data_IF_085451481161
#
_entry.id   IF_085451481161
#
_cell.length_a   1.000
_cell.length_b   1.000
_cell.length_c   1.000
_cell.angle_alpha   90.00
_cell.angle_beta   90.00
_cell.angle_gamma   90.00
#
_symmetry.space_group_name_H-M   'P 1'
#
loop_
_entity.id
_entity.type
_entity.pdbx_description
1 polymer ?
#
# COMPACT_ATOMS: atom_id res chain seq x y z
N UNK A 1 -13.28 -41.74 -30.24
CA UNK A 1 -13.42 -41.45 -28.85
C UNK A 1 -12.31 -40.00 -29.23
N UNK A 2 -12.45 -39.16 -29.22
CA UNK A 2 -11.39 -38.10 -29.25
C UNK A 2 -11.14 -36.96 -28.40
N UNK A 3 -9.88 -37.15 -27.65
CA UNK A 3 -10.12 -36.54 -26.19
C UNK A 3 -9.86 -34.92 -26.81
N UNK A 4 -10.76 -34.25 -26.23
CA UNK A 4 -10.36 -33.02 -26.29
C UNK A 4 -9.66 -32.26 -25.02
N UNK A 5 -8.63 -32.00 -25.59
CA UNK A 5 -7.01 -31.61 -24.95
C UNK A 5 -7.40 -29.45 -24.37
N UNK A 6 -8.12 -29.98 -22.94
CA UNK A 6 -8.48 -28.76 -22.37
C UNK A 6 -7.31 -27.77 -22.64
N UNK A 7 -7.17 -26.66 -23.50
CA UNK A 7 -6.04 -25.54 -23.47
C UNK A 7 -6.59 -24.43 -22.19
N UNK A 8 -5.44 -24.94 -21.52
CA UNK A 8 -4.99 -24.22 -20.60
C UNK A 8 -4.66 -23.12 -21.11
N UNK A 9 -4.84 -22.36 -20.76
CA UNK A 9 -4.33 -20.28 -20.88
C UNK A 9 -3.48 -20.37 -20.29
N UNK A 10 -2.24 -19.38 -21.01
CA UNK A 10 -1.15 -19.27 -21.00
C UNK A 10 -0.47 -18.28 -19.59
N UNK A 11 0.23 -19.00 -18.76
CA UNK A 11 0.59 -18.26 -17.61
C UNK A 11 0.98 -16.37 -17.56
N UNK A 12 0.02 -15.54 -16.93
CA UNK A 12 0.91 -14.59 -16.99
C UNK A 12 2.08 -13.73 -16.13
N UNK A 13 2.80 -13.31 -17.12
CA UNK A 13 4.23 -13.36 -16.42
C UNK A 13 3.85 -12.41 -15.50
N UNK A 14 4.44 -12.98 -13.89
CA UNK A 14 3.89 -11.94 -12.93
C UNK A 14 5.35 -10.93 -12.69
N UNK A 15 5.15 -9.89 -12.14
CA UNK A 15 6.15 -9.12 -11.86
C UNK A 15 6.52 -9.14 -10.19
N UNK A 16 7.47 -9.98 -10.37
CA UNK A 16 8.00 -10.13 -8.72
C UNK A 16 9.49 -10.09 -8.84
N UNK A 17 9.79 -9.49 -7.80
CA UNK A 17 11.44 -9.11 -7.51
C UNK A 17 12.45 -10.85 -7.37
N UNK A 18 13.01 -10.64 -8.34
CA UNK A 18 14.17 -11.71 -7.78
C UNK A 18 15.20 -11.81 -8.97
N UNK A 19 16.61 -10.89 -8.32
CA UNK A 19 17.53 -10.65 -8.67
C UNK A 19 18.14 -12.21 -9.66
N UNK A 20 18.51 -12.36 -10.58
CA UNK A 20 19.72 -13.25 -11.09
C UNK A 20 19.50 -13.44 -12.50
N UNK A 21 20.25 -12.41 -13.17
CA UNK A 21 20.62 -12.72 -14.93
C UNK A 21 19.56 -13.01 -15.72
N UNK A 22 18.39 -12.54 -15.44
CA UNK A 22 17.07 -12.63 -16.73
C UNK A 22 16.10 -10.97 -17.36
N UNK A 23 17.10 -10.36 -17.38
CA UNK A 23 15.89 -8.72 -17.80
C UNK A 23 15.51 -9.11 -19.39
N UNK A 24 16.77 -9.06 -20.00
CA UNK A 24 16.22 -9.61 -21.32
C UNK A 24 15.34 -10.62 -21.99
N UNK A 25 15.74 -11.79 -21.30
CA UNK A 25 14.07 -12.67 -21.21
C UNK A 25 12.91 -12.30 -21.27
N UNK A 26 12.84 -11.35 -20.17
CA UNK A 26 11.42 -10.96 -19.47
C UNK A 26 10.71 -9.27 -20.03
N UNK A 27 11.76 -8.89 -20.62
CA UNK A 27 11.33 -7.87 -21.79
C UNK A 27 10.69 -8.56 -23.26
N UNK A 28 11.13 -9.36 -23.61
CA UNK A 28 10.99 -10.53 -24.29
C UNK A 28 9.83 -10.89 -24.13
N UNK A 29 9.70 -12.04 -22.69
CA UNK A 29 8.03 -12.15 -22.69
C UNK A 29 7.24 -11.88 -22.39
N UNK A 30 7.38 -9.94 -21.81
CA UNK A 30 6.44 -9.07 -21.77
C UNK A 30 5.92 -8.60 -23.37
N UNK A 31 6.46 -8.32 -24.38
CA UNK A 31 6.46 -7.96 -25.73
C UNK A 31 5.80 -9.02 -26.53
N UNK A 32 5.95 -10.26 -26.41
CA UNK A 32 5.01 -11.49 -26.67
C UNK A 32 3.96 -11.81 -26.65
N UNK A 33 3.88 -11.37 -24.76
CA UNK A 33 2.28 -11.22 -24.47
C UNK A 33 1.88 -10.31 -25.04
N UNK A 34 2.03 -8.75 -25.00
CA UNK A 34 1.28 -7.88 -25.72
C UNK A 34 0.74 -7.77 -27.13
N UNK A 35 1.71 -8.05 -27.99
CA UNK A 35 1.56 -9.09 -29.12
C UNK A 35 0.09 -10.15 -29.40
N UNK A 36 0.71 -11.10 -28.36
CA UNK A 36 -1.06 -11.85 -28.03
C UNK A 36 -2.31 -11.81 -27.76
N UNK A 37 -2.18 -10.37 -27.10
CA UNK A 37 -3.22 -10.27 -26.66
C UNK A 37 -4.06 -8.89 -27.52
N UNK A 38 -3.13 -8.53 -28.19
CA UNK A 38 -3.23 -7.54 -29.83
C UNK A 38 -4.26 -8.38 -30.49
N UNK A 39 -3.73 -9.44 -30.92
CA UNK A 39 -3.87 -10.39 -31.66
C UNK A 39 -5.48 -10.77 -31.45
N UNK A 40 -5.37 -11.16 -30.23
CA UNK A 40 -6.92 -11.73 -29.51
C UNK A 40 -7.93 -10.58 -29.99
N UNK A 41 -7.66 -9.17 -29.54
CA UNK A 41 -8.41 -8.00 -29.62
C UNK A 41 -8.75 -8.13 -30.99
N UNK A 42 -7.80 -7.94 -32.04
CA UNK A 42 -8.04 -7.87 -33.02
C UNK A 42 -8.92 -9.16 -34.13
N UNK A 43 -8.73 -10.61 -33.52
CA UNK A 43 -9.78 -11.43 -33.73
C UNK A 43 -10.92 -11.53 -33.20
N UNK A 44 -11.37 -10.45 -32.04
CA UNK A 44 -12.53 -10.71 -31.82
C UNK A 44 -13.38 -9.38 -32.30
N UNK A 45 -12.36 -8.01 -33.05
CA UNK A 45 -13.00 -7.53 -33.39
C UNK A 45 -13.38 -7.74 -35.10
N UNK A 46 -12.81 -8.88 -35.34
CA UNK A 46 -12.74 -9.39 -36.58
C UNK A 46 -14.04 -10.20 -36.63
N UNK A 47 -14.47 -10.85 -35.37
CA UNK A 47 -15.71 -11.64 -35.71
C UNK A 47 -16.43 -10.76 -34.97
N UNK A 48 -17.05 -9.66 -34.64
CA UNK A 48 -17.61 -8.57 -34.21
C UNK A 48 -18.16 -7.74 -35.18
N UNK A 49 -18.26 -8.19 -36.32
CA UNK A 49 -18.81 -7.26 -37.78
C UNK A 49 -19.76 -7.35 -37.55
N UNK A 50 -21.02 -6.05 -37.71
CA UNK A 50 -22.01 -6.15 -36.69
C UNK A 50 -22.91 -6.86 -38.04
N UNK A 51 -23.78 -7.90 -37.91
CA UNK A 51 -24.73 -8.31 -38.28
C UNK A 51 -26.29 -6.87 -38.56
N UNK A 52 -26.37 -6.24 -39.75
CA UNK A 52 -27.27 -5.15 -39.80
C UNK A 52 -28.65 -6.13 -39.45
N UNK A 53 -29.24 -5.97 -37.89
CA UNK A 53 -30.41 -6.62 -38.05
C UNK A 53 -31.42 -5.07 -37.93
N UNK A 54 -32.51 -4.94 -38.83
CA UNK A 54 -33.30 -3.96 -39.02
C UNK A 54 -34.27 -4.15 -38.29
N UNK A 55 -34.45 -3.39 -37.25
CA UNK A 55 -36.14 -3.04 -36.65
C UNK A 55 -36.85 -2.53 -37.14
N UNK A 56 -38.24 -3.16 -37.47
CA UNK A 56 -39.45 -1.57 -38.17
C UNK A 56 -40.08 -1.04 -36.99
N UNK A 57 -40.27 0.15 -37.40
CA UNK A 57 -40.77 1.58 -36.54
C UNK A 57 -42.19 0.82 -35.92
N UNK A 58 -42.48 1.30 -34.55
CA UNK A 58 -44.08 2.08 -34.38
C UNK A 58 -44.46 2.81 -34.82
N UNK A 59 -45.38 3.15 -35.35
CA UNK A 59 -46.03 4.28 -35.71
C UNK A 59 -47.14 5.06 -34.54
N UNK A 60 -47.08 6.52 -34.54
CA UNK A 60 -48.14 7.07 -33.91
C UNK A 60 -49.56 6.84 -34.01
N UNK A 61 -50.74 6.98 -33.53
CA UNK A 61 -51.43 8.78 -33.24
C UNK A 61 -52.35 8.69 -31.84
N UNK A 62 -53.56 9.56 -32.62
CA UNK A 62 -53.12 11.27 -31.71
C UNK A 62 -53.96 12.00 -31.26
N UNK A 63 -53.41 12.70 -30.52
CA UNK A 63 -54.38 14.65 -30.59
C UNK A 63 -55.69 14.84 -29.27
N UNK A 64 -55.04 15.74 -28.53
CA UNK A 64 -56.43 16.22 -28.07
C UNK A 64 -55.37 17.64 -27.34
N UNK A 65 -56.31 18.80 -27.52
CA UNK A 65 -56.20 20.05 -28.04
C UNK A 65 -56.54 20.32 -26.25
N UNK A 66 -55.63 21.75 -25.58
CA UNK A 66 -55.96 23.03 -25.73
C UNK A 66 -56.19 23.73 -24.63
N UNK A 67 -56.28 25.14 -23.56
CA UNK A 67 -54.82 25.93 -24.42
C UNK A 67 -54.26 26.76 -23.38
N UNK A 68 -53.37 27.67 -23.21
CA UNK A 68 -53.28 28.76 -22.97
C UNK A 68 -53.24 28.68 -20.88
N UNK A 69 -51.90 29.69 -20.71
CA UNK A 69 -51.21 31.01 -20.08
C UNK A 69 -50.22 30.89 -19.50
N UNK A 70 -49.30 31.76 -20.41
CA UNK A 70 -48.21 32.46 -20.37
C UNK A 70 -48.22 34.03 -19.78
N UNK A 71 -47.97 34.93 -18.53
CA UNK A 71 -46.28 34.28 -18.56
C UNK A 71 -45.71 35.04 -16.98
N UNK A 72 -44.80 34.33 -16.30
CA UNK A 72 -43.96 35.31 -15.56
C UNK A 72 -42.17 34.66 -15.71
N UNK A 73 -41.55 35.89 -16.11
CA UNK A 73 -40.16 35.49 -15.70
C UNK A 73 -39.69 35.92 -14.33
N UNK A 74 -38.84 34.44 -14.04
CA UNK A 74 -38.70 34.67 -12.83
C UNK A 74 -36.77 34.64 -12.94
N UNK A 75 -36.07 35.37 -13.18
CA UNK A 75 -34.24 35.80 -12.85
C UNK A 75 -33.52 34.27 -12.73
N UNK A 76 -32.74 33.53 -13.43
CA UNK A 76 -32.18 32.62 -13.46
C UNK A 76 -30.87 33.17 -11.71
N UNK A 77 -30.95 32.74 -11.25
CA UNK A 77 -29.89 32.49 -10.66
C UNK A 77 -28.40 32.34 -11.07
N UNK A 78 -27.81 33.31 -10.91
CA UNK A 78 -26.08 32.83 -11.33
C UNK A 78 -25.50 31.99 -10.06
N UNK A 79 -25.89 30.79 -10.51
CA UNK A 79 -25.15 29.76 -9.73
C UNK A 79 -24.04 30.01 -10.00
N UNK A 80 -23.40 30.40 -8.40
CA UNK A 80 -21.87 30.29 -8.49
C UNK A 80 -21.35 28.86 -8.38
N UNK A 81 -20.60 28.44 -9.39
CA UNK A 81 -20.22 27.28 -9.44
C UNK A 81 -19.22 26.97 -8.16
N UNK A 82 -20.04 26.29 -7.14
CA UNK A 82 -19.26 25.73 -6.05
C UNK A 82 -17.97 25.05 -6.90
N UNK A 83 -16.96 25.30 -6.04
CA UNK A 83 -15.94 23.77 -6.67
C UNK A 83 -16.27 22.86 -6.44
N UNK A 84 -16.28 21.59 -7.46
CA UNK A 84 -17.04 20.43 -6.66
C UNK A 84 -15.73 19.93 -5.96
N UNK A 85 -16.46 19.34 -4.67
CA UNK A 85 -14.83 18.61 -3.90
C UNK A 85 -14.08 17.86 -4.45
N UNK A 86 -12.53 18.30 -5.44
CA UNK A 86 -11.89 17.41 -5.52
C UNK A 86 -11.56 16.10 -4.67
N UNK A 87 -12.61 15.11 -5.89
CA UNK A 87 -12.65 13.91 -5.68
C UNK A 87 -10.71 13.47 -4.93
N UNK A 88 -10.51 13.31 -3.95
CA UNK A 88 -9.70 12.40 -3.31
C UNK A 88 -8.99 11.42 -3.69
N UNK A 89 -9.81 10.43 -4.45
CA UNK A 89 -9.82 9.15 -5.04
C UNK A 89 -8.33 8.83 -6.03
N UNK A 90 -8.31 10.50 -7.44
CA UNK A 90 -7.39 10.26 -7.73
C UNK A 90 -5.95 10.44 -7.61
N UNK A 91 -4.98 10.10 -8.92
CA UNK A 91 -3.37 9.87 -8.47
C UNK A 91 -3.18 12.09 -8.95
N UNK A 92 -2.48 12.41 -7.98
CA UNK A 92 -1.71 13.87 -8.24
C UNK A 92 -0.97 14.12 -9.80
N UNK A 93 -1.90 14.94 -10.23
CA UNK A 93 -1.41 15.43 -11.54
C UNK A 93 0.78 15.88 -10.88
N UNK A 94 1.19 15.37 -12.28
CA UNK A 94 2.70 15.60 -12.27
C UNK A 94 2.91 16.95 -12.77
N UNK A 95 3.42 17.86 -11.76
CA UNK A 95 3.53 19.62 -12.23
C UNK A 95 4.48 19.91 -13.66
N UNK A 96 3.68 20.50 -14.38
CA UNK A 96 4.41 20.59 -15.85
C UNK A 96 5.49 21.63 -15.58
N UNK A 97 6.68 21.06 -16.64
CA UNK A 97 7.87 22.32 -16.61
C UNK A 97 7.62 23.50 -17.02
N UNK A 98 7.96 24.72 -16.57
CA UNK A 98 7.81 25.82 -16.85
C UNK A 98 9.00 26.60 -16.80
N UNK A 99 9.67 27.69 -17.07
CA UNK A 99 10.53 28.70 -17.15
C UNK A 99 10.03 29.90 -16.73
N UNK A 100 10.67 29.83 -15.39
CA UNK A 100 11.25 31.39 -14.80
C UNK A 100 11.10 32.04 -15.66
N UNK A 101 10.34 33.60 -15.43
CA UNK A 101 9.99 34.71 -16.26
C UNK A 101 11.50 35.66 -15.42
N UNK A 102 11.86 35.67 -14.19
CA UNK A 102 12.83 36.13 -13.74
C UNK A 102 14.30 35.80 -14.32
N UNK A 103 15.11 37.01 -14.31
CA UNK A 103 16.58 37.12 -14.70
C UNK A 103 17.45 37.02 -13.77
N UNK A 104 17.42 37.06 -12.34
CA UNK A 104 17.85 37.03 -11.27
C UNK A 104 17.80 35.43 -11.16
N UNK A 105 19.05 34.72 -10.92
CA UNK A 105 19.84 33.33 -11.05
C UNK A 105 19.29 33.33 -9.25
N UNK A 106 19.32 34.27 -8.44
CA UNK A 106 18.55 33.53 -7.13
C UNK A 106 17.16 33.10 -7.04
N UNK A 107 16.22 33.82 -7.67
CA UNK A 107 14.74 33.79 -8.07
C UNK A 107 15.04 32.39 -9.20
N UNK A 108 15.59 32.42 -9.67
CA UNK A 108 15.38 30.87 -10.35
C UNK A 108 15.90 29.87 -10.32
N UNK A 109 16.89 29.67 -8.89
CA UNK A 109 17.29 28.63 -8.23
C UNK A 109 15.78 28.60 -7.55
N UNK A 110 15.42 29.04 -6.88
CA UNK A 110 14.36 28.91 -5.81
C UNK A 110 12.87 28.77 -6.58
N UNK A 111 12.78 29.16 -7.53
CA UNK A 111 11.84 28.07 -8.32
C UNK A 111 11.59 27.17 -8.97
N UNK A 112 12.94 26.98 -9.92
CA UNK A 112 12.94 25.43 -10.03
C UNK A 112 13.38 24.38 -8.77
N UNK A 113 13.82 24.95 -7.22
CA UNK A 113 14.09 24.06 -6.32
C UNK A 113 12.25 23.66 -6.14
N UNK A 114 11.31 25.07 -5.96
CA UNK A 114 10.21 24.68 -5.78
C UNK A 114 9.38 23.80 -6.35
N UNK A 115 9.63 23.15 -7.94
CA UNK A 115 9.55 22.75 -8.82
C UNK A 115 9.94 21.18 -9.02
N UNK A 116 11.15 20.82 -8.28
CA UNK A 116 11.67 19.36 -8.01
C UNK A 116 10.73 19.39 -7.25
N UNK A 117 10.59 20.14 -6.00
CA UNK A 117 10.02 19.16 -4.57
C UNK A 117 8.53 18.74 -5.19
N UNK A 118 8.05 19.77 -5.75
CA UNK A 118 6.76 19.45 -6.04
C UNK A 118 6.60 18.26 -7.05
N UNK A 119 7.50 18.31 -7.60
CA UNK A 119 7.59 16.51 -8.65
C UNK A 119 7.69 15.38 -7.95
N UNK A 120 8.40 15.68 -7.00
CA UNK A 120 9.05 14.60 -5.83
C UNK A 120 8.13 14.47 -4.84
N UNK A 121 7.25 15.47 -4.51
CA UNK A 121 6.13 14.45 -3.83
C UNK A 121 4.90 13.96 -4.72
N UNK A 122 4.66 15.17 -5.94
CA UNK A 122 3.59 14.26 -6.54
C UNK A 122 4.18 12.71 -6.83
N UNK A 123 5.11 12.60 -6.99
CA UNK A 123 5.92 11.21 -7.62
C UNK A 123 5.00 10.36 -6.62
N UNK A 124 5.90 10.61 -5.52
CA UNK A 124 5.64 9.46 -4.12
C UNK A 124 4.63 9.57 -4.29
N UNK A 125 3.43 10.75 -3.92
CA UNK A 125 2.12 10.24 -3.60
C UNK A 125 1.47 9.45 -4.04
N UNK A 126 1.92 9.56 -5.81
CA UNK A 126 1.13 8.61 -7.07
C UNK A 126 1.62 6.94 -6.91
N UNK A 127 3.14 6.96 -5.68
CA UNK A 127 3.61 5.49 -5.89
C UNK A 127 2.52 4.91 -4.78
N UNK A 128 2.76 5.92 -3.72
CA UNK A 128 1.62 5.38 -2.52
C UNK A 128 0.28 5.08 -2.83
N UNK A 129 -0.52 5.89 -3.41
CA UNK A 129 -1.49 5.23 -4.39
C UNK A 129 -1.65 4.21 -5.09
N UNK A 130 -0.70 4.22 -5.96
CA UNK A 130 -0.84 2.97 -6.79
C UNK A 130 -0.92 1.82 -5.83
N UNK A 131 0.31 1.49 -4.82
CA UNK A 131 0.59 0.46 -4.05
C UNK A 131 -1.10 0.22 -3.16
N UNK A 132 -1.58 1.31 -2.73
CA UNK A 132 -3.11 0.91 -2.39
C UNK A 132 -3.80 0.08 -3.09
N UNK A 133 -4.26 1.30 -4.24
CA UNK A 133 -4.80 0.20 -5.48
C UNK A 133 -4.62 -1.17 -5.86
N UNK A 134 -3.43 -1.60 -5.69
CA UNK A 134 -2.59 -2.77 -5.66
C UNK A 134 -3.52 -3.78 -4.86
N UNK A 135 -3.25 -3.57 -3.81
CA UNK A 135 -3.66 -3.89 -2.20
C UNK A 135 -5.12 -3.71 -2.59
N UNK A 136 -5.57 -3.29 -2.69
CA UNK A 136 -7.49 -3.02 -2.86
C UNK A 136 -8.04 -4.37 -4.02
N UNK A 137 -7.20 -3.47 -5.36
CA UNK A 137 -7.75 -4.59 -6.52
C UNK A 137 -7.16 -6.01 -6.14
N UNK A 138 -5.81 -6.59 -5.62
CA UNK A 138 -5.68 -7.41 -5.47
C UNK A 138 -6.21 -8.50 -4.41
N UNK A 139 -6.51 -7.87 -3.55
CA UNK A 139 -7.76 -8.15 -2.27
C UNK A 139 -8.95 -8.90 -3.15
N UNK A 140 -9.67 -7.94 -3.35
CA UNK A 140 -10.90 -8.61 -4.41
C UNK A 140 -10.95 -9.38 -4.95
N UNK A 141 -9.65 -9.78 -5.96
CA UNK A 141 -9.75 -10.73 -7.09
C UNK A 141 -9.16 -12.34 -6.09
N UNK A 142 -8.40 -11.49 -4.76
CA UNK A 142 -8.33 -13.50 -4.56
C UNK A 142 -9.33 -13.62 -3.69
N UNK A 143 -10.20 -12.99 -2.77
CA UNK A 143 -11.55 -13.00 -2.65
C UNK A 143 -12.26 -13.67 -3.14
N UNK A 144 -12.61 -12.73 -4.53
CA UNK A 144 -13.79 -14.10 -5.34
C UNK A 144 -13.02 -15.48 -5.91
N UNK A 145 -11.65 -15.31 -5.59
CA UNK A 145 -10.90 -16.94 -6.18
C UNK A 145 -11.15 -17.89 -4.64
N UNK A 146 -11.47 -17.06 -3.48
CA UNK A 146 -11.61 -18.24 -2.62
C UNK A 146 -13.30 -18.46 -2.27
N UNK A 147 -13.48 -17.55 -2.29
CA UNK A 147 -15.29 -17.64 -2.36
C UNK A 147 -15.98 -18.64 -3.61
N UNK A 148 -15.78 -18.44 -4.59
CA UNK A 148 -16.04 -19.03 -5.77
C UNK A 148 -15.22 -20.62 -5.61
N UNK A 149 -13.89 -21.23 -5.21
CA UNK A 149 -13.60 -21.75 -4.88
C UNK A 149 -12.71 -22.26 -6.30
N UNK A 150 -12.38 -21.42 -7.15
CA UNK A 150 -11.58 -21.59 -8.38
C UNK A 150 -10.29 -22.53 -8.43
N UNK A 151 -10.52 -22.55 -7.30
CA UNK A 151 -8.77 -23.58 -6.89
C UNK A 151 -8.93 -25.13 -7.66
N UNK A 152 -10.35 -25.00 -7.15
CA UNK A 152 -10.50 -26.81 -7.14
C UNK A 152 -11.00 -26.91 -9.06
N UNK A 153 -11.71 -25.51 -9.43
CA UNK A 153 -11.87 -25.70 -11.23
C UNK A 153 -10.30 -25.73 -11.74
N UNK A 154 -9.23 -24.86 -11.38
CA UNK A 154 -7.94 -24.94 -12.22
C UNK A 154 -7.34 -26.11 -11.88
N UNK A 155 -7.59 -27.32 -11.14
CA UNK A 155 -6.67 -28.73 -10.82
C UNK A 155 -5.69 -28.19 -9.40
N UNK A 156 -5.98 -27.72 -8.54
CA UNK A 156 -5.21 -27.38 -7.10
C UNK A 156 -6.07 -27.75 -6.24
N UNK A 157 -4.98 -28.49 -5.59
CA UNK A 157 -5.84 -29.19 -3.87
C UNK A 157 -6.42 -27.92 -2.85
N UNK A 158 -5.58 -26.78 -2.80
CA UNK A 158 -6.22 -25.70 -2.14
C UNK A 158 -6.08 -24.40 -2.68
N UNK A 159 -6.32 -23.87 -2.35
CA UNK A 159 -6.59 -22.05 -2.98
C UNK A 159 -4.69 -21.88 -2.49
N UNK A 160 -4.04 -22.08 -1.72
CA UNK A 160 -3.10 -21.63 -0.92
C UNK A 160 -1.94 -22.12 -2.64
N UNK A 161 -1.86 -23.60 -2.87
CA UNK A 161 -1.08 -23.79 -4.08
C UNK A 161 -1.68 -23.24 -5.57
N UNK A 162 -3.00 -22.68 -5.53
CA UNK A 162 -3.21 -21.91 -7.06
C UNK A 162 -2.53 -20.63 -6.76
N UNK A 163 -2.41 -19.75 -5.43
CA UNK A 163 -1.90 -18.29 -5.64
C UNK A 163 -0.41 -18.60 -5.29
N UNK A 164 0.53 -19.62 -4.82
CA UNK A 164 1.60 -19.40 -4.81
C UNK A 164 2.08 -19.84 -6.36
N UNK A 165 1.73 -21.15 -6.89
CA UNK A 165 1.59 -21.34 -8.26
C UNK A 165 1.80 -20.32 -9.46
N UNK A 166 0.48 -19.78 -9.19
CA UNK A 166 0.08 -18.70 -10.39
C UNK A 166 0.60 -17.02 -10.21
N UNK A 167 0.54 -16.89 -8.95
CA UNK A 167 1.07 -15.33 -8.49
C UNK A 167 2.20 -15.52 -7.85
N UNK A 168 3.19 -16.33 -7.21
CA UNK A 168 3.95 -16.14 -6.30
C UNK A 168 3.87 -16.00 -5.00
N UNK A 169 2.32 -15.91 -4.82
CA UNK A 169 1.65 -15.44 -3.29
C UNK A 169 1.43 -16.53 -2.92
N UNK A 170 2.44 -16.59 -1.74
CA UNK A 170 1.67 -17.38 -0.48
C UNK A 170 0.57 -17.60 0.68
N UNK A 171 0.03 -18.40 0.90
CA UNK A 171 -1.11 -18.83 1.38
C UNK A 171 -1.26 -17.54 2.37
N UNK A 172 -0.58 -17.55 3.12
CA UNK A 172 -1.02 -16.78 4.24
C UNK A 172 -0.67 -15.28 4.44
N UNK A 173 0.29 -14.60 3.60
CA UNK A 173 0.02 -13.11 2.48
C UNK A 173 -1.08 -12.92 2.06
N UNK A 174 -1.83 -14.25 1.20
CA UNK A 174 -2.95 -14.16 0.23
C UNK A 174 -3.78 -14.18 1.50
N UNK A 175 -4.43 -14.44 2.53
CA UNK A 175 -5.29 -14.59 3.23
C UNK A 175 -5.13 -13.40 4.37
N UNK A 176 -3.85 -13.01 4.79
CA UNK A 176 -3.63 -11.60 5.13
C UNK A 176 -4.28 -10.52 4.45
N UNK A 177 -4.07 -10.36 3.30
CA UNK A 177 -4.46 -9.39 2.43
C UNK A 177 -6.20 -8.89 2.40
N UNK A 178 -6.67 -10.26 2.03
CA UNK A 178 -8.12 -10.61 2.18
C UNK A 178 -8.63 -10.08 3.29
N UNK A 179 -8.15 -10.54 4.47
CA UNK A 179 -8.37 -9.79 5.88
C UNK A 179 -8.27 -8.30 6.13
N UNK A 180 -7.31 -7.83 5.33
CA UNK A 180 -7.09 -6.43 5.77
C UNK A 180 -8.39 -5.67 4.61
N UNK A 181 -8.82 -6.12 3.65
CA UNK A 181 -9.39 -5.39 2.07
C UNK A 181 -10.61 -4.37 2.59
N UNK A 182 -11.33 -4.84 3.77
CA UNK A 182 -12.20 -4.04 3.66
C UNK A 182 -11.50 -2.47 5.04
N UNK A 183 -10.84 -2.57 5.46
CA UNK A 183 -10.05 -1.88 6.10
C UNK A 183 -9.70 -0.91 4.97
N UNK A 184 -8.76 -1.62 3.86
CA UNK A 184 -8.02 -0.68 3.04
C UNK A 184 -9.19 0.20 2.15
N UNK A 185 -10.19 -0.20 1.76
CA UNK A 185 -11.12 0.56 1.21
C UNK A 185 -12.19 1.35 1.78
N UNK A 186 -11.93 1.41 3.24
CA UNK A 186 -12.80 2.23 4.59
C UNK A 186 -11.69 3.57 3.78
N UNK A 187 -10.02 3.00 3.82
CA UNK A 187 -9.13 3.98 4.13
C UNK A 187 -9.09 4.69 2.63
N UNK A 188 -9.64 4.02 1.81
CA UNK A 188 -9.60 4.70 -0.22
C UNK A 188 -9.19 6.14 -0.05
N UNK A 189 -10.42 6.86 0.41
CA UNK A 189 -10.86 8.47 0.25
C UNK A 189 -10.22 9.21 1.03
N UNK A 190 -9.30 8.58 2.41
CA UNK A 190 -9.49 9.25 3.63
C UNK A 190 -7.32 9.62 3.55
N UNK A 191 -6.51 8.53 2.76
CA UNK A 191 -5.52 8.64 2.55
C UNK A 191 -4.39 8.30 1.67
N UNK A 192 -3.33 9.49 1.14
CA UNK A 192 -2.78 8.98 0.07
C UNK A 192 -1.24 8.25 0.29
N UNK A 193 -1.30 8.08 1.60
CA UNK A 193 -0.39 7.07 2.35
C UNK A 193 -0.27 5.66 1.99
N UNK A 194 0.86 5.28 1.72
CA UNK A 194 0.93 3.51 1.66
C UNK A 194 0.30 2.64 2.54
N UNK A 195 -0.69 1.63 2.34
CA UNK A 195 -1.18 1.12 3.16
C UNK A 195 -0.75 -0.11 3.21
N UNK A 196 0.06 -0.27 4.26
CA UNK A 196 1.06 -1.36 4.53
C UNK A 196 -0.19 -2.38 5.57
N UNK A 197 -0.43 -3.97 4.87
CA UNK A 197 -1.03 -4.94 5.51
C UNK A 197 -0.79 -4.88 6.76
N UNK A 198 0.28 -5.15 7.03
CA UNK A 198 0.32 -5.31 8.87
C UNK A 198 0.15 -4.59 10.11
N UNK A 199 0.40 -2.99 9.65
CA UNK A 199 -0.25 -2.28 10.75
C UNK A 199 -1.99 -1.73 10.40
N UNK A 200 -1.92 -2.30 8.98
CA UNK A 200 -4.01 -2.51 8.79
C UNK A 200 -4.67 -3.65 9.79
N UNK A 201 -4.18 -4.92 9.98
CA UNK A 201 -4.84 -5.64 10.56
C UNK A 201 -5.36 -5.03 12.33
N UNK A 202 -4.28 -4.43 12.26
CA UNK A 202 -5.34 -3.76 14.29
C UNK A 202 -6.52 -3.13 13.98
N UNK A 203 -6.55 -2.30 12.76
CA UNK A 203 -7.81 -1.91 12.43
C UNK A 203 -9.68 -2.98 11.96
N UNK A 204 -9.04 -3.84 11.99
CA UNK A 204 -9.88 -5.20 11.33
C UNK A 204 -10.93 -5.22 12.56
N UNK A 205 -10.53 -5.46 13.64
CA UNK A 205 -11.70 -5.41 14.84
C UNK A 205 -12.65 -4.35 15.23
N UNK A 206 -11.70 -3.14 14.32
CA UNK A 206 -12.75 -1.91 14.42
C UNK A 206 -13.73 -1.97 13.65
N UNK A 207 -13.67 -2.30 12.32
CA UNK A 207 -13.96 -2.24 11.08
C UNK A 207 -15.31 -3.11 11.48
N UNK A 208 -15.24 -4.54 11.96
CA UNK A 208 -16.08 -5.64 12.10
C UNK A 208 -16.65 -5.14 13.78
N UNK A 209 -16.44 -4.18 14.42
CA UNK A 209 -17.29 -3.86 15.45
C UNK A 209 -18.00 -2.59 15.63
N UNK A 210 -17.48 -1.31 15.35
CA UNK A 210 -17.69 -0.19 14.38
C UNK A 210 -17.73 0.39 13.22
N UNK A 211 -17.59 -0.25 12.33
CA UNK A 211 -17.87 0.23 11.31
C UNK A 211 -16.92 0.74 10.74
N UNK A 212 -17.19 1.33 9.20
CA UNK A 212 -15.70 2.03 8.63
C UNK A 212 -15.24 3.45 8.91
N UNK A 213 -16.64 3.99 9.50
CA UNK A 213 -16.19 5.33 9.78
C UNK A 213 -15.26 5.35 11.03
N UNK A 214 -15.15 4.14 11.86
CA UNK A 214 -14.27 4.33 13.34
C UNK A 214 -13.09 4.18 12.94
N UNK A 215 -12.70 3.16 11.91
CA UNK A 215 -11.52 2.88 11.05
C UNK A 215 -10.74 4.10 10.64
N UNK A 216 -11.96 5.32 10.05
CA UNK A 216 -11.21 6.88 9.49
C UNK A 216 -10.79 7.24 10.37
N UNK A 217 -11.62 7.35 11.30
CA UNK A 217 -11.58 8.55 12.51
C UNK A 217 -10.26 7.86 13.35
N UNK A 218 -10.20 6.26 13.90
CA UNK A 218 -8.69 6.25 14.02
C UNK A 218 -7.46 6.17 13.49
N UNK A 219 -7.52 5.79 12.21
CA UNK A 219 -6.65 6.59 11.05
C UNK A 219 -6.37 8.02 10.97
N UNK A 220 -7.12 8.83 11.56
CA UNK A 220 -6.92 10.58 10.88
C UNK A 220 -6.00 10.71 12.68
N UNK A 221 -6.88 9.87 13.40
CA UNK A 221 -6.33 10.12 15.04
C UNK A 221 -4.71 9.86 14.87
N UNK A 222 -4.19 8.61 14.32
CA UNK A 222 -3.01 8.03 14.41
C UNK A 222 -1.58 8.59 13.63
N UNK A 223 -2.41 9.21 12.68
CA UNK A 223 -1.58 9.96 11.64
C UNK A 223 -1.20 11.39 12.23
N UNK A 224 -2.02 11.58 12.82
CA UNK A 224 -1.21 13.42 13.51
C UNK A 224 -0.37 13.41 14.37
N UNK A 225 0.23 11.86 14.76
CA UNK A 225 1.22 11.50 15.43
C UNK A 225 2.76 11.14 14.59
N UNK A 226 2.54 11.36 13.12
CA UNK A 226 3.53 11.16 12.38
C UNK A 226 3.20 9.91 11.57
N UNK A 227 4.46 8.92 12.07
CA UNK A 227 4.33 7.89 11.27
C UNK A 227 3.32 6.41 11.95
N UNK A 228 2.13 5.93 10.94
CA UNK A 228 1.21 5.25 10.72
C UNK A 228 1.78 4.10 11.33
N UNK A 229 2.37 3.56 13.11
CA UNK A 229 2.37 2.20 13.31
C UNK A 229 1.78 1.06 14.11
N UNK A 230 1.66 0.21 14.25
CA UNK A 230 0.77 -0.88 14.79
C UNK A 230 0.08 -0.39 16.31
N UNK A 231 1.23 0.50 16.97
CA UNK A 231 1.32 1.18 18.06
C UNK A 231 0.31 2.56 18.02
N UNK A 232 0.78 3.03 16.96
CA UNK A 232 -0.04 4.31 16.93
C UNK A 232 -1.25 3.96 16.69
N UNK A 233 -2.02 3.32 16.09
CA UNK A 233 -3.13 2.76 15.69
C UNK A 233 -4.03 2.33 17.05
N UNK A 234 -3.55 1.48 17.70
CA UNK A 234 -4.10 1.03 18.84
C UNK A 234 -4.00 2.22 19.47
N UNK A 235 -3.15 2.69 20.30
CA UNK A 235 -2.99 3.94 20.85
C UNK A 235 -4.60 5.25 20.34
N UNK A 236 -4.36 5.25 19.37
CA UNK A 236 -5.59 6.51 18.61
C UNK A 236 -6.86 5.82 18.70
N UNK A 237 -7.08 4.03 18.76
CA UNK A 237 -8.18 3.35 18.51
C UNK A 237 -8.42 3.27 20.45
N UNK A 238 -7.57 2.89 21.05
CA UNK A 238 -8.07 3.35 23.09
C UNK A 238 -8.69 4.88 23.26
N UNK A 239 -7.56 5.71 22.37
CA UNK A 239 -8.43 7.36 22.81
C UNK A 239 -9.39 7.48 22.56
N UNK A 240 -9.92 6.93 21.17
CA UNK A 240 -11.34 6.67 20.51
C UNK A 240 -12.46 6.53 21.04
N UNK A 241 -12.13 5.33 22.02
CA UNK A 241 -12.95 4.53 22.96
C UNK A 241 -13.34 3.54 22.01
N UNK A 242 -12.73 3.19 20.82
CA UNK A 242 -12.77 1.81 19.69
C UNK A 242 -11.86 0.69 20.29
N UNK A 243 -10.97 0.67 21.38
CA UNK A 243 -10.22 -0.21 21.73
C UNK A 243 -10.86 -1.45 22.63
N UNK A 244 -10.81 -2.48 22.90
CA UNK A 244 -11.03 -3.29 23.55
C UNK A 244 -10.72 -2.97 24.93
N UNK A 245 -12.00 -3.20 25.72
CA UNK A 245 -11.85 -2.41 27.05
C UNK A 245 -10.78 -2.91 28.04
N UNK A 246 -9.51 -1.96 28.21
CA UNK A 246 -8.55 -2.67 29.25
C UNK A 246 -9.32 -2.97 30.57
N UNK A 247 -9.61 -4.38 30.91
CA UNK A 247 -9.89 -5.16 31.88
C UNK A 247 -9.08 -4.04 32.76
N UNK A 248 -8.99 -3.84 33.57
CA UNK A 248 -8.03 -3.05 34.64
C UNK A 248 -7.94 -4.34 34.99
N UNK A 249 -6.23 -4.43 34.86
CA UNK A 249 -5.22 -5.08 35.19
C UNK A 249 -4.93 -5.34 36.82
N UNK A 250 -5.98 -5.78 37.49
CA UNK A 250 -5.61 -5.53 38.91
C UNK A 250 -4.61 -5.38 39.07
N UNK A 251 -3.93 -4.21 40.19
CA UNK A 251 -2.46 -3.89 40.57
C UNK A 251 -1.86 -4.82 40.95
N UNK A 252 -2.47 -5.76 41.51
CA UNK A 252 -1.19 -6.98 41.67
C UNK A 252 -1.11 -8.24 40.50
N UNK A 253 -1.02 -8.20 39.60
CA UNK A 253 -0.82 -9.27 38.25
C UNK A 253 0.50 -7.84 37.65
N UNK A 254 0.62 -7.16 37.78
CA UNK A 254 1.95 -6.55 37.07
C UNK A 254 3.05 -6.21 37.65
N UNK A 255 3.43 -7.42 38.54
CA UNK A 255 4.80 -8.08 39.36
C UNK A 255 5.34 -9.28 38.87
N UNK A 256 4.52 -9.95 37.89
CA UNK A 256 4.84 -10.85 37.08
C UNK A 256 4.87 -11.22 35.48
N UNK A 257 5.10 -9.71 35.00
CA UNK A 257 5.96 -9.74 33.36
C UNK A 257 7.38 -9.81 34.17
N UNK A 258 7.99 -11.00 34.51
CA UNK A 258 9.51 -11.13 34.13
C UNK A 258 9.84 -10.27 33.39
N UNK A 259 10.87 -9.51 33.64
CA UNK A 259 11.76 -8.49 32.72
C UNK A 259 12.43 -9.98 32.53
N UNK A 260 12.51 -10.03 31.23
CA UNK A 260 14.02 -10.68 30.57
C UNK A 260 15.03 -10.33 31.27
N UNK A 261 16.06 -11.08 32.50
CA UNK A 261 16.69 -10.76 32.81
C UNK A 261 18.06 -9.92 32.41
N UNK A 262 18.69 -9.12 33.03
CA UNK A 262 19.30 -7.95 32.15
C UNK A 262 20.42 -8.62 31.58
N UNK A 263 20.46 -9.13 29.76
CA UNK A 263 21.58 -9.59 29.86
C UNK A 263 22.81 -9.14 29.80
N UNK A 264 23.85 -9.78 30.32
CA UNK A 264 25.69 -9.23 30.63
C UNK A 264 25.43 -7.96 29.63
N UNK A 265 26.09 -6.79 30.55
CA UNK A 265 26.34 -5.44 29.90
C UNK A 265 26.86 -5.63 28.84
N UNK A 266 26.86 -5.00 27.38
CA UNK A 266 27.93 -4.72 26.44
C UNK A 266 29.27 -4.90 26.79
N UNK A 267 29.52 -4.14 27.80
CA UNK A 267 30.98 -4.18 28.55
C UNK A 267 31.77 -5.74 28.50
N UNK A 268 30.35 -6.60 29.30
CA UNK A 268 30.95 -7.88 29.60
C UNK A 268 31.20 -9.21 28.61
N UNK A 269 29.89 -8.45 27.57
CA UNK A 269 30.61 -9.22 26.03
C UNK A 269 31.73 -8.71 25.41
N UNK A 270 32.06 -7.76 25.69
CA UNK A 270 33.31 -7.22 25.10
C UNK A 270 34.45 -7.70 25.71
N UNK A 271 34.23 -8.18 27.16
CA UNK A 271 35.50 -8.54 27.85
C UNK A 271 35.85 -10.15 27.26
N UNK A 272 34.56 -10.90 27.51
CA UNK A 272 34.68 -12.44 26.91
C UNK A 272 34.81 -12.52 25.18
N UNK A 273 34.61 -11.68 24.14
CA UNK A 273 35.39 -12.01 23.08
C UNK A 273 36.28 -11.52 23.00
N UNK A 274 36.81 -10.68 24.03
CA UNK A 274 38.24 -10.84 23.90
C UNK A 274 39.38 -11.93 25.16
N UNK A 275 38.50 -12.14 25.58
CA UNK A 275 38.62 -13.37 26.28
C UNK A 275 38.89 -14.70 25.20
N UNK A 276 37.46 -15.30 24.41
CA UNK A 276 37.78 -16.00 23.21
C UNK A 276 38.80 -15.48 22.31
N UNK A 277 39.21 -14.40 21.87
CA UNK A 277 40.09 -14.26 21.07
C UNK A 277 41.49 -14.18 22.07
N UNK A 278 41.87 -14.54 22.85
CA UNK A 278 42.85 -14.88 23.15
C UNK A 278 43.60 -16.20 23.68
N UNK A 279 42.60 -16.96 23.07
CA UNK A 279 42.65 -18.28 23.33
C UNK A 279 43.05 -18.75 21.63
N UNK A 280 43.16 -17.79 20.57
CA UNK A 280 42.99 -18.26 19.13
C UNK A 280 44.35 -17.48 18.76
N UNK A 281 44.20 -16.20 19.32
CA UNK A 281 45.52 -15.07 18.98
C UNK A 281 45.35 -14.16 20.18
N UNK A 282 46.71 -14.43 20.56
CA UNK A 282 47.07 -13.40 22.13
C UNK A 282 47.75 -12.42 21.52
N UNK A 283 47.90 -11.58 20.22
CA UNK A 283 48.37 -10.73 19.83
C UNK A 283 47.84 -9.76 19.57
N UNK A 284 46.23 -10.41 18.97
CA UNK A 284 45.66 -9.53 18.24
C UNK A 284 44.51 -9.61 19.67
N UNK A 285 43.96 -10.36 20.92
CA UNK A 285 43.34 -9.98 22.26
C UNK A 285 44.06 -9.06 22.68
N UNK A 286 45.23 -8.59 22.36
CA UNK A 286 46.03 -7.77 23.50
C UNK A 286 45.99 -6.23 22.45
N UNK A 287 45.65 -5.93 21.48
CA UNK A 287 45.26 -4.80 20.66
C UNK A 287 44.03 -4.42 21.22
N UNK A 288 42.91 -5.32 20.75
CA UNK A 288 41.56 -4.98 21.03
C UNK A 288 41.23 -4.81 22.82
N UNK A 289 42.14 -5.44 23.61
CA UNK A 289 41.92 -4.91 24.68
C UNK A 289 42.85 -3.50 25.29
N UNK A 290 43.53 -3.35 24.39
CA UNK A 290 44.09 -1.99 24.54
C UNK A 290 43.37 -0.47 23.91
N UNK A 291 42.59 -0.55 23.04
CA UNK A 291 41.87 0.01 22.25
C UNK A 291 40.71 0.18 23.27
N UNK A 292 40.02 -1.08 23.57
CA UNK A 292 39.14 -0.80 24.57
C UNK A 292 39.33 -0.03 26.05
N UNK A 293 40.62 0.08 26.35
CA UNK A 293 41.29 0.41 27.29
C UNK A 293 41.23 2.00 27.12
N UNK A 294 41.55 2.60 25.92
CA UNK A 294 41.79 4.05 25.77
C UNK A 294 40.36 4.45 25.38
N UNK A 295 39.21 3.41 24.45
CA UNK A 295 38.13 4.39 24.58
C UNK A 295 37.41 4.44 26.47
N UNK A 296 37.67 3.64 26.88
CA UNK A 296 36.92 3.65 28.69
C UNK A 296 37.74 4.72 29.27
N UNK A 297 38.99 5.16 28.82
CA UNK A 297 40.06 6.31 29.49
C UNK A 297 39.67 7.34 29.06
N UNK A 298 39.10 7.66 27.70
CA UNK A 298 38.77 9.04 26.95
C UNK A 298 37.39 9.68 27.42
N UNK A 299 36.79 8.60 27.61
CA UNK A 299 34.98 8.52 28.25
C UNK A 299 35.23 8.77 29.66
N UNK A 300 36.07 8.62 29.99
CA UNK A 300 36.23 8.95 32.09
C UNK A 300 36.80 10.28 31.85
N UNK A 301 37.66 11.02 30.94
CA UNK A 301 38.13 12.14 30.94
C UNK A 301 37.34 12.97 30.39
N UNK A 302 36.18 12.65 29.60
CA UNK A 302 34.87 13.45 28.75
C UNK A 302 33.87 13.84 30.12
N UNK A 303 34.04 12.59 30.80
CA UNK A 303 32.59 12.71 32.05
C UNK A 303 33.58 13.56 33.18
N UNK A 304 34.60 13.74 33.17
CA UNK A 304 35.70 13.71 34.68
C UNK A 304 35.13 15.85 33.68
N UNK A 305 35.29 16.18 32.70
CA UNK A 305 35.41 17.58 31.80
C UNK A 305 36.47 17.96 31.67
N UNK A 306 37.61 17.38 31.88
CA UNK A 306 38.88 17.87 31.06
C UNK A 306 38.95 17.73 30.04
N UNK A 307 37.99 17.36 28.76
CA UNK A 307 38.64 17.71 27.50
C UNK A 307 37.89 18.74 27.19
N UNK A 308 38.78 19.95 27.25
CA UNK A 308 39.08 21.49 26.01
C UNK A 308 38.63 21.10 24.40
#
# INVERSE_FOLDING_TARGET
MSGSRRKVPPPIPVVGGNQGSGEESREDELRAWEENQRKLREQQAAAAAPVLVSVPAPSSPPAATAPTVQPTAVAEPMAVAQPEPAEAGGYLPMPEFTEPESADPADRLEYYSRGILAVQYAARANHERAEQQKLIGLGLRLRAVKEEELHKTAGFDTFGDLTEARFGIKKHQANNIIRVLGVAQALENITTQELKERPLRVLVPILDTHGAEAVQKTWVEASRHGNVTDKALRDAANFLGYGPPKELQSAEEEKTRQQPAPGPSESLRAVERIRTLAERDPARARREAEELESAVRELLEELAGNLE
#
